data_IF_948347958744
#
_entry.id   IF_948347958744
#
_cell.length_a   1.000
_cell.length_b   1.000
_cell.length_c   1.000
_cell.angle_alpha   90.00
_cell.angle_beta   90.00
_cell.angle_gamma   90.00
#
_symmetry.space_group_name_H-M   'P 1'
#
loop_
_entity.id
_entity.type
_entity.pdbx_description
1 polymer ?
#
# COMPACT_ATOMS: atom_id res chain seq x y z
N UNK A 1 26.71 -24.26 -16.27
CA UNK A 1 27.25 -23.19 -15.03
C UNK A 1 26.60 -22.93 -14.20
N UNK A 2 26.81 -22.10 -13.22
CA UNK A 2 26.07 -22.30 -12.20
C UNK A 2 25.41 -20.76 -12.42
N UNK A 3 23.99 -20.53 -12.36
CA UNK A 3 23.33 -19.19 -12.54
C UNK A 3 22.59 -19.02 -11.27
N UNK A 4 22.56 -17.78 -11.05
CA UNK A 4 21.68 -16.90 -10.08
C UNK A 4 20.15 -17.69 -9.81
N UNK A 5 20.14 -18.31 -11.00
CA UNK A 5 18.37 -18.85 -10.72
C UNK A 5 18.52 -20.58 -10.39
N UNK A 6 19.59 -20.79 -10.32
CA UNK A 6 19.67 -22.30 -10.10
C UNK A 6 19.96 -22.36 -8.42
N UNK A 7 20.01 -21.11 -7.67
CA UNK A 7 20.29 -20.68 -6.03
C UNK A 7 18.98 -20.96 -5.55
N UNK A 8 19.12 -21.78 -4.40
CA UNK A 8 17.42 -21.58 -3.28
C UNK A 8 16.91 -20.89 -3.00
N UNK A 9 15.81 -20.53 -2.74
CA UNK A 9 15.10 -19.06 -2.92
C UNK A 9 15.74 -18.60 -1.40
N UNK A 10 16.47 -19.26 -0.12
CA UNK A 10 16.55 -18.69 1.29
C UNK A 10 18.20 -17.92 1.01
N UNK A 11 18.72 -18.20 -0.03
CA UNK A 11 20.05 -17.52 -0.56
C UNK A 11 19.95 -16.30 -1.59
N UNK A 12 18.46 -16.83 -2.48
CA UNK A 12 18.00 -15.46 -3.40
C UNK A 12 17.65 -14.28 -1.86
N UNK A 13 16.89 -14.83 -1.45
CA UNK A 13 16.76 -13.97 -0.20
C UNK A 13 17.45 -12.94 0.43
N UNK A 14 19.03 -13.36 0.68
CA UNK A 14 19.90 -13.08 1.53
C UNK A 14 20.32 -12.18 0.43
N UNK A 15 20.73 -12.55 -0.52
CA UNK A 15 21.48 -11.63 -1.48
C UNK A 15 20.51 -10.69 -1.25
N UNK A 16 19.55 -10.31 -1.98
CA UNK A 16 18.06 -9.49 -2.08
C UNK A 16 18.41 -8.31 -1.15
N UNK A 17 18.53 -8.60 0.41
CA UNK A 17 18.79 -8.33 1.76
C UNK A 17 20.19 -7.70 1.96
N UNK A 18 20.77 -8.48 1.54
CA UNK A 18 22.56 -7.41 1.42
C UNK A 18 22.76 -6.59 -0.17
N UNK A 19 21.92 -6.57 -1.30
CA UNK A 19 22.06 -5.85 -2.18
C UNK A 19 21.24 -4.59 -1.99
N UNK A 20 19.83 -4.65 -1.69
CA UNK A 20 19.09 -3.66 -0.74
C UNK A 20 18.25 -3.35 -2.42
N UNK A 21 18.19 -4.06 -3.45
CA UNK A 21 17.94 -3.24 -4.38
C UNK A 21 16.79 -3.60 -4.95
N UNK A 22 16.39 -2.37 -5.75
CA UNK A 22 14.85 -2.85 -5.93
C UNK A 22 14.70 -3.43 -6.90
N UNK A 23 15.64 -3.61 -7.81
CA UNK A 23 15.11 -4.24 -9.42
C UNK A 23 15.50 -5.63 -9.72
N UNK A 24 16.53 -5.77 -8.47
CA UNK A 24 16.66 -7.57 -8.80
C UNK A 24 15.62 -8.10 -8.83
N UNK A 25 14.07 -8.40 -8.36
CA UNK A 25 12.89 -8.82 -8.42
C UNK A 25 12.35 -9.07 -10.20
N UNK A 26 13.01 -7.81 -10.95
CA UNK A 26 12.47 -7.63 -11.68
C UNK A 26 13.54 -8.20 -13.04
N UNK A 27 14.54 -8.61 -13.09
CA UNK A 27 15.15 -9.12 -13.93
C UNK A 27 14.98 -10.62 -14.40
N UNK A 28 14.36 -10.94 -14.24
CA UNK A 28 14.00 -12.12 -14.46
C UNK A 28 12.35 -12.59 -14.09
N UNK A 29 11.60 -13.43 -14.68
CA UNK A 29 10.34 -14.44 -14.40
C UNK A 29 10.53 -15.34 -13.22
N UNK A 30 11.40 -15.95 -13.33
CA UNK A 30 11.71 -17.20 -12.07
C UNK A 30 11.71 -16.29 -10.70
N UNK A 31 12.83 -15.17 -10.53
CA UNK A 31 12.86 -14.21 -9.88
C UNK A 31 11.93 -13.48 -8.96
N UNK A 32 11.51 -12.61 -9.80
CA UNK A 32 9.64 -12.28 -9.63
C UNK A 32 8.99 -12.81 -9.13
N UNK A 33 8.39 -14.22 -9.42
CA UNK A 33 8.13 -15.48 -8.71
C UNK A 33 8.66 -15.52 -7.53
N UNK A 34 9.84 -15.83 -7.27
CA UNK A 34 10.14 -16.17 -6.15
C UNK A 34 10.19 -14.81 -5.05
N UNK A 35 10.29 -13.52 -5.30
CA UNK A 35 9.90 -12.40 -4.55
C UNK A 35 8.12 -12.15 -4.45
N UNK A 36 8.02 -12.28 -5.84
CA UNK A 36 6.54 -12.07 -5.30
C UNK A 36 5.38 -13.19 -4.14
N UNK A 37 6.21 -14.36 -3.93
CA UNK A 37 5.62 -14.89 -2.95
C UNK A 37 6.53 -15.37 -1.46
N UNK A 38 7.36 -14.34 -1.17
CA UNK A 38 8.38 -13.96 -0.60
C UNK A 38 7.52 -13.93 1.32
N UNK A 39 8.53 -14.54 1.79
CA UNK A 39 7.81 -13.98 3.12
C UNK A 39 6.95 -12.49 4.06
N UNK A 40 6.56 -12.64 4.81
CA UNK A 40 6.21 -11.34 5.36
C UNK A 40 7.41 -10.55 6.25
N UNK A 41 8.34 -11.41 6.90
CA UNK A 41 9.37 -11.49 7.43
C UNK A 41 10.52 -10.97 6.44
N UNK A 42 10.76 -11.60 5.48
CA UNK A 42 11.42 -10.92 4.25
C UNK A 42 11.32 -9.79 4.10
N UNK A 43 10.36 -9.30 3.40
CA UNK A 43 9.38 -8.15 2.94
C UNK A 43 9.68 -6.62 4.24
N UNK A 44 9.38 -7.17 5.26
CA UNK A 44 9.68 -6.35 6.22
C UNK A 44 10.70 -5.92 6.64
N UNK A 45 11.88 -6.79 6.69
CA UNK A 45 13.31 -6.80 6.57
C UNK A 45 13.67 -5.83 5.72
N UNK A 46 13.73 -5.86 4.73
CA UNK A 46 13.98 -5.48 3.30
C UNK A 46 13.16 -3.72 3.48
N UNK A 47 12.13 -3.68 3.75
CA UNK A 47 11.64 -2.15 4.50
C UNK A 47 12.32 -1.52 5.38
N UNK A 48 12.75 -2.22 6.48
CA UNK A 48 13.79 -1.81 7.64
C UNK A 48 15.01 -1.79 7.09
N UNK A 49 15.91 -2.05 6.31
CA UNK A 49 17.07 -2.12 5.91
C UNK A 49 16.98 -0.61 4.78
N UNK A 50 16.18 -0.71 4.02
CA UNK A 50 16.13 0.37 2.99
C UNK A 50 15.89 1.66 3.45
N UNK A 51 15.01 1.41 4.64
CA UNK A 51 14.62 2.48 5.44
C UNK A 51 14.85 2.79 6.92
N UNK A 52 15.98 3.23 6.81
CA UNK A 52 16.44 2.53 8.59
C UNK A 52 15.84 3.94 9.29
N UNK A 53 15.48 5.32 8.85
CA UNK A 53 14.75 6.40 9.76
C UNK A 53 13.55 7.01 9.26
N UNK A 54 12.81 6.30 8.72
CA UNK A 54 11.59 6.92 8.43
C UNK A 54 10.97 5.17 7.98
N UNK A 55 10.69 4.59 8.71
CA UNK A 55 10.34 3.23 8.50
C UNK A 55 8.57 3.07 8.12
N UNK A 56 8.06 3.21 8.87
CA UNK A 56 6.80 3.28 8.67
C UNK A 56 6.21 4.34 7.32
N UNK A 57 6.88 5.68 7.67
CA UNK A 57 5.75 6.30 6.58
C UNK A 57 6.34 6.23 4.82
N UNK A 58 7.53 6.01 5.02
CA UNK A 58 8.55 5.65 3.48
C UNK A 58 7.91 3.88 3.34
N UNK A 59 7.42 2.94 4.06
CA UNK A 59 7.08 1.84 4.16
C UNK A 59 5.92 1.66 3.49
N UNK A 60 5.06 2.54 3.89
CA UNK A 60 3.51 2.51 3.09
C UNK A 60 3.84 2.57 1.77
N UNK A 61 4.25 3.79 1.13
CA UNK A 61 4.86 4.20 -0.43
C UNK A 61 5.01 2.92 -1.34
N UNK A 62 5.19 1.46 -0.73
CA UNK A 62 5.54 0.32 -1.22
C UNK A 62 4.00 -0.45 -1.34
N UNK A 63 4.07 -1.33 -2.42
CA UNK A 63 3.38 -2.31 -2.23
C UNK A 63 3.58 -3.12 -1.92
N UNK A 64 4.01 -3.85 -1.21
CA UNK A 64 5.02 -4.08 -0.31
C UNK A 64 4.33 -4.54 1.41
N UNK A 65 4.15 -3.19 1.33
CA UNK A 65 3.83 -3.23 2.59
C UNK A 65 1.73 -3.21 2.97
N UNK A 66 1.70 -4.47 3.40
CA UNK A 66 0.54 -5.36 3.76
C UNK A 66 0.49 -4.98 5.50
N UNK A 67 -0.85 -5.25 5.63
CA UNK A 67 -1.39 -5.47 7.33
C UNK A 67 -0.42 -6.67 7.88
N UNK A 68 -0.04 -7.95 7.41
CA UNK A 68 0.80 -8.64 8.14
C UNK A 68 2.38 -8.27 8.40
N UNK A 69 2.95 -7.61 7.24
CA UNK A 69 3.66 -7.44 6.69
C UNK A 69 4.34 -5.91 7.82
N UNK A 70 3.02 -4.63 8.17
CA UNK A 70 3.54 -3.88 9.48
C UNK A 70 3.67 -4.38 10.77
N UNK A 71 2.59 -5.50 10.85
CA UNK A 71 2.62 -5.82 12.54
C UNK A 71 3.93 -6.13 12.48
N UNK A 72 4.33 -7.48 11.55
CA UNK A 72 6.30 -7.76 11.69
C UNK A 72 6.93 -6.41 11.69
N UNK A 73 6.79 -5.69 11.03
CA UNK A 73 7.61 -4.05 11.18
C UNK A 73 7.53 -3.69 12.32
N UNK A 74 6.47 -3.26 12.88
CA UNK A 74 6.13 -3.11 14.40
C UNK A 74 7.23 -3.46 15.57
N UNK A 75 6.97 -5.17 15.12
CA UNK A 75 7.55 -5.94 16.06
C UNK A 75 9.03 -5.77 15.69
N UNK A 76 9.51 -5.49 14.61
CA UNK A 76 11.17 -5.73 14.72
C UNK A 76 11.17 -4.02 15.22
N UNK A 77 10.48 -3.22 14.87
CA UNK A 77 10.51 -1.84 15.29
C UNK A 77 10.96 -1.89 17.48
N UNK A 78 10.03 -2.54 17.81
CA UNK A 78 9.73 -2.68 19.34
C UNK A 78 11.52 -3.03 19.80
N UNK A 79 11.81 -4.43 19.05
CA UNK A 79 13.11 -4.87 19.39
C UNK A 79 14.45 -4.02 18.98
N UNK A 80 14.09 -3.06 18.64
CA UNK A 80 14.81 -1.80 18.05
C UNK A 80 14.69 -0.35 18.96
N UNK A 81 13.52 -0.35 20.19
CA UNK A 81 13.42 0.39 20.56
C UNK A 81 13.30 1.77 19.75
N UNK A 82 12.61 1.75 18.43
CA UNK A 82 11.81 2.77 17.33
C UNK A 82 10.94 3.12 17.85
N UNK A 83 10.13 4.20 17.52
CA UNK A 83 9.15 4.76 17.71
C UNK A 83 9.12 4.77 15.85
N UNK A 84 7.72 4.06 15.47
CA UNK A 84 6.78 4.26 14.57
C UNK A 84 5.84 5.74 14.28
N UNK A 85 5.93 6.64 13.04
CA UNK A 85 5.19 7.62 13.36
C UNK A 85 4.74 7.63 11.85
N UNK A 86 3.10 7.42 11.88
CA UNK A 86 2.61 8.09 10.50
C UNK A 86 1.79 9.30 10.30
N UNK A 87 2.28 10.52 10.51
CA UNK A 87 1.71 11.48 9.85
C UNK A 87 0.58 11.54 8.98
N UNK A 88 0.57 11.48 7.93
CA UNK A 88 -0.01 11.25 6.72
C UNK A 88 -0.29 9.74 6.21
N UNK A 89 -1.16 9.39 5.45
CA UNK A 89 -1.93 8.44 4.75
C UNK A 89 -1.11 8.27 3.52
N UNK A 90 -0.53 7.75 2.41
CA UNK A 90 -0.27 8.04 1.53
C UNK A 90 -1.32 7.71 0.29
N UNK A 91 -0.89 8.74 -0.91
CA UNK A 91 -2.52 8.54 -1.71
C UNK A 91 -2.72 7.46 -2.83
N UNK A 92 -1.23 6.42 -2.13
CA UNK A 92 -1.70 4.78 -3.14
C UNK A 92 -2.43 4.32 -2.57
N UNK A 93 -3.32 4.55 -0.78
CA UNK A 93 -3.61 3.47 -0.55
C UNK A 93 -5.00 4.01 -0.98
N UNK A 94 -5.50 5.22 -1.86
CA UNK A 94 -6.37 5.65 -2.33
C UNK A 94 -6.24 5.26 -3.93
N UNK A 95 -5.46 4.58 -4.92
CA UNK A 95 -5.40 4.38 -6.11
C UNK A 95 -6.62 3.48 -6.41
N UNK A 96 -7.65 3.93 -6.11
CA UNK A 96 -8.69 3.02 -6.76
C UNK A 96 -8.43 3.05 -8.02
N UNK A 97 -7.64 1.67 -8.59
CA UNK A 97 -6.97 1.05 -10.12
C UNK A 97 -8.21 -0.11 -10.27
N UNK A 98 -9.71 0.12 -9.93
CA UNK A 98 -10.21 -1.29 -10.44
C UNK A 98 -11.84 -1.05 -10.21
N UNK A 99 -12.41 -0.16 -9.79
CA UNK A 99 -13.33 -0.11 -9.42
C UNK A 99 -14.42 0.47 -10.66
N UNK A 100 -13.59 0.12 -12.23
CA UNK A 100 -14.44 0.98 -13.12
C UNK A 100 -13.72 0.01 -14.24
N UNK A 101 -13.94 -0.94 -14.69
CA UNK A 101 -14.06 -1.80 -16.12
C UNK A 101 -15.58 -2.53 -15.93
N UNK A 102 -16.05 -1.69 -16.32
CA UNK A 102 -17.31 -1.73 -16.67
C UNK A 102 -17.96 -3.27 -17.48
N UNK A 103 -16.33 -4.00 -17.69
CA UNK A 103 -16.87 -5.60 -18.57
C UNK A 103 -16.16 -6.51 -17.77
N UNK A 104 -15.79 -6.26 -16.68
CA UNK A 104 -15.02 -7.42 -15.75
C UNK A 104 -16.49 -7.99 -15.10
N UNK A 105 -16.46 -9.53 -15.60
CA UNK A 105 -17.70 -10.20 -14.82
C UNK A 105 -17.58 -10.14 -12.93
N UNK A 106 -18.65 -9.96 -13.14
CA UNK A 106 -19.31 -10.01 -11.65
C UNK A 106 -18.93 -11.24 -10.81
N UNK A 107 -17.46 -11.07 -9.80
CA UNK A 107 -17.47 -12.13 -9.14
C UNK A 107 -18.52 -12.80 -8.51
N UNK A 108 -18.88 -13.68 -8.53
CA UNK A 108 -20.17 -14.58 -7.83
C UNK A 108 -19.68 -14.91 -6.58
N UNK A 109 -18.88 -14.52 -5.83
CA UNK A 109 -18.31 -15.22 -4.70
C UNK A 109 -18.18 -13.63 -3.51
N UNK A 110 -19.36 -13.85 -2.56
CA UNK A 110 -19.10 -12.51 -1.78
C UNK A 110 -17.70 -12.55 -0.88
N UNK A 111 -16.93 -13.24 -1.06
CA UNK A 111 -15.66 -13.45 -0.64
C UNK A 111 -13.64 -12.89 -0.89
N UNK A 112 -13.74 -12.62 -1.84
CA UNK A 112 -12.83 -12.57 -2.57
C UNK A 112 -12.68 -10.89 -3.67
N UNK A 113 -12.15 -9.98 -2.48
CA UNK A 113 -11.48 -8.51 -3.59
C UNK A 113 -11.78 -7.56 -3.61
N UNK A 114 -12.13 -7.18 -2.15
CA UNK A 114 -11.62 -5.45 -1.89
C UNK A 114 -10.60 -5.46 -2.34
N UNK A 115 -9.79 -4.82 -3.40
CA UNK A 115 -8.36 -4.46 -4.03
C UNK A 115 -7.98 -3.26 -2.70
N UNK A 116 -8.76 -2.82 -2.04
CA UNK A 116 -8.84 -1.61 -1.26
C UNK A 116 -8.23 -2.10 0.17
N UNK A 117 -6.98 -2.22 0.90
CA UNK A 117 -6.54 -2.89 2.28
C UNK A 117 -7.31 -2.12 3.26
N UNK A 118 -8.77 -2.38 2.90
CA UNK A 118 -9.51 -1.50 4.19
C UNK A 118 -9.33 -1.93 5.71
N UNK A 119 -8.55 -3.10 6.28
CA UNK A 119 -8.12 -3.29 7.14
C UNK A 119 -6.56 -2.81 7.44
N UNK A 120 -5.86 -2.32 6.20
CA UNK A 120 -4.62 -1.31 6.89
C UNK A 120 -5.06 -0.21 6.97
N UNK A 121 -5.99 0.52 6.44
CA UNK A 121 -6.21 2.11 6.75
C UNK A 121 -6.83 1.86 7.58
N UNK A 122 -7.76 1.10 8.18
CA UNK A 122 -8.83 1.27 9.44
C UNK A 122 -7.56 1.52 10.69
N UNK A 123 -6.01 0.17 10.69
CA UNK A 123 -5.44 -0.32 11.75
C UNK A 123 -4.59 1.06 11.63
N UNK A 124 -4.25 1.91 10.34
CA UNK A 124 -3.31 3.17 10.26
C UNK A 124 -4.35 4.33 10.91
N UNK A 125 -5.13 4.12 10.91
CA UNK A 125 -6.35 5.43 11.24
C UNK A 125 -6.55 5.26 12.93
N UNK A 126 -6.71 4.01 12.98
CA UNK A 126 -6.49 3.73 14.68
C UNK A 126 -5.64 3.87 15.54
N UNK A 127 -4.51 2.88 15.05
CA UNK A 127 -3.23 3.37 16.25
C UNK A 127 -2.43 4.31 15.88
N UNK A 128 -2.14 5.13 14.60
CA UNK A 128 -1.27 5.96 14.45
C UNK A 128 -1.82 7.53 14.65
N UNK A 129 -3.53 7.54 14.89
CA UNK A 129 -4.54 8.77 14.66
C UNK A 129 -3.67 9.51 13.08
N UNK A 130 -3.45 8.72 11.95
CA UNK A 130 -3.15 9.75 10.63
C UNK A 130 -4.19 10.09 10.42
N UNK A 131 -4.18 11.78 9.63
CA UNK A 131 -4.57 12.60 8.92
C UNK A 131 -5.84 11.87 7.96
N UNK A 132 -7.00 12.06 8.15
CA UNK A 132 -8.04 11.19 7.27
C UNK A 132 -8.24 12.26 6.28
N UNK A 133 -8.12 13.39 6.53
CA UNK A 133 -8.31 14.56 5.38
C UNK A 133 -7.50 15.16 5.09
N UNK A 134 -6.34 14.26 3.83
CA UNK A 134 -5.43 14.68 3.40
C UNK A 134 -6.12 15.57 2.24
N UNK A 135 -6.05 16.95 2.76
CA UNK A 135 -6.96 17.86 1.33
C UNK A 135 -8.06 17.36 0.91
N UNK A 136 -8.89 16.66 1.89
CA UNK A 136 -9.91 15.84 1.35
C UNK A 136 -9.91 14.68 0.20
N UNK A 137 -9.09 14.79 -0.09
CA UNK A 137 -8.31 13.58 -1.84
C UNK A 137 -9.00 12.32 -1.37
N UNK A 138 -8.45 11.81 0.52
CA UNK A 138 -8.99 10.34 0.37
C UNK A 138 -10.67 10.21 0.51
N UNK A 139 -11.63 10.80 0.43
CA UNK A 139 -13.01 10.52 0.49
C UNK A 139 -13.58 11.10 -0.75
N UNK A 140 -12.78 12.35 -1.29
CA UNK A 140 -13.43 12.52 -3.20
C UNK A 140 -12.90 11.16 -4.13
N UNK A 141 -11.97 10.54 -3.72
CA UNK A 141 -11.51 9.30 -4.38
C UNK A 141 -12.58 7.87 -3.98
N UNK A 142 -12.84 7.78 -2.63
CA UNK A 142 -13.65 7.01 -2.02
C UNK A 142 -15.53 7.23 -2.70
N UNK A 143 -15.61 8.23 -3.08
CA UNK A 143 -16.74 8.93 -3.65
C UNK A 143 -16.54 8.93 -5.45
N UNK A 144 -15.82 8.74 -5.71
CA UNK A 144 -15.39 8.99 -7.46
C UNK A 144 -15.34 7.05 -7.69
N UNK A 145 -14.60 6.28 -6.72
CA UNK A 145 -14.77 5.05 -6.90
C UNK A 145 -16.43 4.44 -6.25
N UNK A 146 -16.97 5.27 -5.63
CA UNK A 146 -18.45 4.73 -5.34
C UNK A 146 -18.27 3.48 -3.94
N UNK A 147 -17.45 3.71 -3.54
CA UNK A 147 -17.04 2.92 -2.78
C UNK A 147 -17.36 2.60 -1.05
N UNK A 148 -18.63 2.93 -0.54
CA UNK A 148 -19.32 2.88 0.25
C UNK A 148 -18.84 2.91 1.59
N UNK A 149 -18.74 1.67 1.90
CA UNK A 149 -17.40 1.06 3.23
C UNK A 149 -16.09 2.19 3.51
N UNK A 150 -15.50 2.93 2.55
CA UNK A 150 -14.79 3.52 2.92
C UNK A 150 -15.23 4.66 3.02
N UNK A 151 -15.96 5.12 2.26
CA UNK A 151 -16.75 6.47 2.49
C UNK A 151 -16.93 6.90 4.03
N UNK A 152 -17.93 5.54 4.18
CA UNK A 152 -18.15 6.05 5.62
C UNK A 152 -17.18 5.48 6.78
N UNK A 153 -16.02 4.81 7.02
CA UNK A 153 -15.18 4.55 7.46
C UNK A 153 -13.93 6.01 7.52
N UNK A 154 -14.19 7.09 6.54
CA UNK A 154 -13.29 8.47 6.27
C UNK A 154 -14.23 9.26 7.19
N UNK A 155 -15.99 9.08 6.92
CA UNK A 155 -16.48 9.99 7.95
C UNK A 155 -16.44 9.73 9.22
N UNK A 156 -16.33 8.68 9.81
CA UNK A 156 -16.32 7.71 11.55
C UNK A 156 -15.12 8.43 12.14
N UNK A 157 -14.43 8.92 11.33
CA UNK A 157 -12.65 8.92 11.77
C UNK A 157 -12.65 11.23 11.54
N UNK A 158 -13.56 11.22 10.76
CA UNK A 158 -14.20 12.82 10.99
C UNK A 158 -13.29 13.16 9.74
N UNK A 159 -13.24 12.97 8.75
CA UNK A 159 -12.69 13.56 7.26
C UNK A 159 -13.95 14.30 6.52
N UNK A 160 -13.63 15.42 6.78
CA UNK A 160 -14.46 16.84 6.45
C UNK A 160 -14.90 16.72 4.91
N UNK A 161 -15.72 16.66 4.41
CA UNK A 161 -16.80 16.95 2.92
C UNK A 161 -16.27 18.36 2.59
N UNK A 162 -16.01 18.97 3.19
CA UNK A 162 -16.18 20.87 2.47
C UNK A 162 -14.48 20.68 2.02
N UNK A 163 -13.71 20.13 2.37
CA UNK A 163 -12.08 19.99 2.43
C UNK A 163 -11.72 19.57 1.04
N UNK A 164 -12.55 19.57 0.11
CA UNK A 164 -11.83 19.21 -1.49
C UNK A 164 -11.67 21.14 -1.53
N UNK A 165 -10.12 21.03 -1.78
CA UNK A 165 -9.71 21.65 -2.89
C UNK A 165 -10.29 21.72 -4.36
N UNK A 166 -11.22 22.43 -4.32
CA UNK A 166 -12.00 21.95 -5.86
C UNK A 166 -11.16 22.45 -7.03
N UNK A 167 -9.69 22.88 -6.87
CA UNK A 167 -9.09 23.66 -8.01
C UNK A 167 -7.96 22.37 -8.55
N UNK A 168 -7.76 21.75 -8.19
CA UNK A 168 -7.36 20.46 -8.91
C UNK A 168 -8.07 19.75 -9.28
N UNK A 169 -9.40 18.93 -9.24
CA UNK A 169 -10.08 18.48 -9.92
C UNK A 169 -11.25 18.94 -11.04
N UNK A 170 -10.93 20.24 -11.30
CA UNK A 170 -12.04 20.83 -12.65
C UNK A 170 -11.08 20.43 -13.46
N UNK A 171 -9.77 20.02 -13.55
CA UNK A 171 -8.59 19.63 -14.23
C UNK A 171 -9.20 18.19 -15.02
N UNK A 172 -9.18 17.67 -13.83
CA UNK A 172 -8.97 16.22 -14.22
C UNK A 172 -10.81 16.13 -14.94
N UNK A 173 -11.69 16.75 -14.51
CA UNK A 173 -13.02 16.68 -14.95
C UNK A 173 -13.27 16.87 -16.74
N UNK A 174 -12.22 17.64 -16.85
CA UNK A 174 -12.26 18.45 -18.51
C UNK A 174 -11.32 17.59 -19.68
N UNK A 175 -10.81 16.10 -19.22
CA UNK A 175 -10.41 15.42 -19.89
C UNK A 175 -10.83 13.92 -20.18
N UNK A 176 -11.91 13.87 -19.85
CA UNK A 176 -12.86 12.85 -19.86
C UNK A 176 -14.51 13.26 -20.46
N UNK A 177 -14.48 14.03 -20.95
CA UNK A 177 -16.04 14.54 -21.04
C UNK A 177 -15.68 15.27 -22.72
N UNK A 178 -15.45 15.52 -23.58
CA UNK A 178 -15.46 15.81 -25.06
C UNK A 178 -15.87 14.90 -25.89
N UNK A 179 -17.35 15.43 -26.37
CA UNK A 179 -18.43 14.77 -27.12
C UNK A 179 -17.27 14.27 -28.15
#
# INVERSE_FOLDING_TARGET
>A
MLTLESLPAELLYQIHLFSLSPHLPYVSRHLFSIFHHSTTTHRALYLTLTHPRKTLQSSIYYPLCTLPVLHTLEQIAKKRRKILSCPELPKRLFRVQELSKPNAPRPTSPVEGNPLDIPLITYLLTTYSSSPSLDGYPLARAVLGRHLPLIRLLLAFGADPSLGRMDQWQSCWRLGGGI
#
